data_IF_448973530307
#
_entry.id   IF_448973530307
#
_cell.length_a   1.000
_cell.length_b   1.000
_cell.length_c   1.000
_cell.angle_alpha   90.00
_cell.angle_beta   90.00
_cell.angle_gamma   90.00
#
_symmetry.space_group_name_H-M   'P 1'
#
loop_
_entity.id
_entity.type
_entity.pdbx_description
1 polymer ?
#
# COMPACT_ATOMS: atom_id res chain seq x y z
N UNK A 1 -62.32 13.00 14.59
CA UNK A 1 -61.80 14.24 15.59
C UNK A 1 -60.56 14.64 15.17
N UNK A 2 -60.26 16.02 14.48
CA UNK A 2 -59.14 16.92 14.38
C UNK A 2 -57.58 16.32 14.08
N UNK A 3 -56.86 16.85 13.52
CA UNK A 3 -56.77 17.91 12.46
C UNK A 3 -55.51 17.70 11.47
N UNK A 4 -55.59 18.01 9.96
CA UNK A 4 -54.65 18.29 9.06
C UNK A 4 -54.12 18.95 9.41
N UNK A 5 -52.79 18.80 8.30
CA UNK A 5 -52.54 19.99 7.86
C UNK A 5 -50.65 19.43 6.75
N UNK A 6 -50.94 19.69 5.45
CA UNK A 6 -50.03 19.60 4.06
C UNK A 6 -48.93 20.75 4.14
N UNK A 7 -48.26 20.13 3.61
CA UNK A 7 -47.35 21.47 2.45
C UNK A 7 -45.95 21.51 2.30
N UNK A 8 -45.38 20.72 1.29
CA UNK A 8 -44.14 21.44 0.14
C UNK A 8 -42.67 21.93 0.84
N UNK A 9 -42.42 21.26 -0.36
CA UNK A 9 -40.82 21.33 -0.68
C UNK A 9 -40.54 22.56 -1.28
N UNK A 10 -39.58 23.36 -1.21
CA UNK A 10 -38.07 23.37 -2.18
C UNK A 10 -37.16 24.44 -1.91
N UNK A 11 -35.93 24.18 -2.29
CA UNK A 11 -34.90 25.06 -2.35
C UNK A 11 -34.31 26.68 -1.33
N UNK A 12 -33.16 26.67 -1.01
CA UNK A 12 -32.39 27.63 -0.95
C UNK A 12 -30.57 27.32 -0.87
N UNK A 13 -29.99 28.28 -1.68
CA UNK A 13 -28.84 28.47 -2.28
C UNK A 13 -27.76 28.63 -1.30
N UNK A 14 -26.79 28.19 -1.12
CA UNK A 14 -25.59 28.40 -0.06
C UNK A 14 -24.56 29.40 -0.76
N UNK A 15 -25.27 30.36 -0.56
CA UNK A 15 -24.57 32.05 -0.60
C UNK A 15 -24.24 32.61 0.80
N UNK A 16 -24.55 32.52 2.09
CA UNK A 16 -24.63 33.44 3.13
C UNK A 16 -23.79 32.97 4.54
N UNK A 17 -22.69 32.62 4.59
CA UNK A 17 -21.70 32.23 5.04
C UNK A 17 -20.84 32.88 5.30
N UNK A 18 -20.24 33.84 4.73
CA UNK A 18 -19.33 34.64 4.09
C UNK A 18 -18.97 35.83 4.78
N UNK A 19 -20.41 36.45 5.23
CA UNK A 19 -20.27 37.87 5.72
C UNK A 19 -20.37 37.85 7.32
N UNK A 20 -19.87 37.84 8.48
CA UNK A 20 -20.03 38.12 9.41
C UNK A 20 -18.67 38.36 10.38
N UNK A 21 -18.39 39.85 10.42
CA UNK A 21 -17.27 40.18 11.08
C UNK A 21 -17.47 40.29 12.82
N UNK A 22 -16.53 40.06 13.13
CA UNK A 22 -16.73 40.03 15.39
C UNK A 22 -16.86 41.50 15.56
N UNK A 23 -17.43 41.68 16.42
CA UNK A 23 -18.06 43.18 17.11
C UNK A 23 -16.77 43.93 18.21
N UNK A 24 -16.80 45.03 17.76
CA UNK A 24 -15.13 46.05 18.40
C UNK A 24 -15.87 46.08 19.99
N UNK A 25 -14.89 45.79 21.01
CA UNK A 25 -15.00 45.91 22.46
C UNK A 25 -14.10 47.46 22.49
N UNK A 26 -14.93 48.38 23.28
CA UNK A 26 -14.27 49.75 23.59
C UNK A 26 -13.74 49.28 25.42
N UNK A 27 -12.73 49.82 25.82
CA UNK A 27 -12.12 49.80 27.01
C UNK A 27 -11.69 50.98 27.37
N UNK A 28 -12.30 51.68 28.70
CA UNK A 28 -11.55 52.64 29.38
C UNK A 28 -11.10 52.41 30.40
N UNK A 29 -9.90 52.97 30.61
CA UNK A 29 -9.24 52.71 31.85
C UNK A 29 -9.56 51.85 33.05
N UNK A 30 -8.43 51.00 33.08
CA UNK A 30 -7.63 51.01 34.83
C UNK A 30 -6.05 49.81 34.66
N UNK A 31 -5.43 50.80 35.74
CA UNK A 31 -3.97 50.35 35.65
C UNK A 31 -3.57 49.39 35.72
N UNK A 32 -2.07 48.80 35.15
CA UNK A 32 -1.73 47.64 35.22
C UNK A 32 -0.74 47.46 36.31
N UNK A 33 -0.37 46.59 37.05
CA UNK A 33 0.73 46.27 37.81
C UNK A 33 2.15 45.48 36.67
N UNK A 34 3.17 46.58 36.89
CA UNK A 34 4.60 46.02 36.67
C UNK A 34 4.28 44.80 37.14
N UNK A 35 4.84 43.64 36.26
CA UNK A 35 5.63 41.70 36.08
C UNK A 35 6.84 41.96 35.79
N UNK A 36 7.72 42.32 36.41
CA UNK A 36 9.33 42.62 36.64
C UNK A 36 9.36 40.98 35.88
N UNK A 37 10.00 40.77 34.56
CA UNK A 37 10.77 39.99 33.72
C UNK A 37 11.73 39.78 34.03
N UNK A 38 12.70 38.52 35.00
CA UNK A 38 13.84 38.25 34.99
C UNK A 38 14.46 38.00 34.08
N UNK A 39 15.42 38.90 33.45
CA UNK A 39 16.47 38.12 32.48
C UNK A 39 17.39 37.80 33.36
N UNK A 40 17.56 36.16 33.02
CA UNK A 40 18.23 34.78 32.75
C UNK A 40 19.65 35.90 32.27
N UNK A 41 20.77 35.51 33.42
CA UNK A 41 22.03 36.24 32.88
C UNK A 41 22.72 35.26 31.69
N UNK A 42 23.25 36.19 30.41
CA UNK A 42 23.84 35.67 29.44
C UNK A 42 24.54 34.81 29.88
N UNK A 43 25.07 33.31 29.58
CA UNK A 43 26.15 32.71 29.90
C UNK A 43 27.17 32.75 29.12
N UNK A 44 27.93 33.93 29.35
CA UNK A 44 29.43 34.39 28.34
C UNK A 44 30.37 34.60 29.58
N UNK A 45 30.88 33.50 30.37
CA UNK A 45 32.53 33.45 30.44
C UNK A 45 32.52 32.42 31.21
N UNK A 46 33.00 31.01 30.15
CA UNK A 46 33.75 30.52 30.12
C UNK A 46 34.89 30.05 29.41
N UNK A 47 36.36 30.32 29.85
CA UNK A 47 36.88 30.41 28.37
C UNK A 47 36.89 29.08 27.60
N UNK A 48 36.09 28.97 26.56
CA UNK A 48 36.20 27.62 26.24
C UNK A 48 37.66 27.12 25.06
N UNK A 49 38.34 25.95 25.80
CA UNK A 49 39.70 25.52 25.04
C UNK A 49 39.27 25.29 23.46
N UNK A 50 39.66 25.32 22.50
CA UNK A 50 39.47 25.51 21.28
C UNK A 50 39.49 23.83 21.07
N UNK A 51 38.71 23.49 20.22
CA UNK A 51 38.30 21.87 20.15
C UNK A 51 39.54 21.49 19.76
N UNK A 52 39.87 19.82 19.87
CA UNK A 52 41.14 19.52 19.13
C UNK A 52 40.55 19.07 17.82
N UNK A 53 41.58 19.57 16.96
CA UNK A 53 41.58 19.82 15.22
C UNK A 53 41.53 18.11 14.60
N UNK A 54 40.47 17.64 14.95
CA UNK A 54 40.41 16.12 14.08
C UNK A 54 41.18 16.68 13.10
N UNK A 55 42.05 15.82 12.95
CA UNK A 55 42.86 15.20 11.32
C UNK A 55 42.21 14.07 11.42
N UNK A 56 41.19 14.64 10.16
CA UNK A 56 40.35 13.24 9.34
C UNK A 56 41.19 13.08 8.31
N UNK A 57 42.16 11.85 8.61
CA UNK A 57 43.18 10.83 7.83
C UNK A 57 41.68 10.55 6.69
N UNK A 58 41.78 10.39 5.70
CA UNK A 58 41.11 9.87 4.65
C UNK A 58 40.84 8.64 5.20
N UNK A 59 39.49 7.86 5.14
CA UNK A 59 39.52 6.65 4.99
C UNK A 59 40.10 6.01 3.81
N UNK A 60 41.11 5.07 3.76
CA UNK A 60 41.56 3.94 2.90
C UNK A 60 40.51 2.59 2.92
N UNK A 61 39.99 2.76 2.31
CA UNK A 61 39.16 1.81 1.76
C UNK A 61 39.58 0.49 1.63
N UNK A 62 40.54 0.75 1.18
CA UNK A 62 41.97 -0.67 0.41
C UNK A 62 42.09 -1.30 1.53
N UNK A 63 41.56 -0.90 2.87
CA UNK A 63 42.53 -1.60 4.23
C UNK A 63 41.11 -2.44 4.90
N UNK A 64 39.99 -2.15 4.57
CA UNK A 64 38.71 -2.71 4.76
C UNK A 64 37.47 -3.35 3.96
N UNK A 65 37.79 -4.14 2.98
CA UNK A 65 37.12 -4.51 1.77
C UNK A 65 36.18 -4.79 2.42
N UNK A 66 35.50 -5.31 3.66
CA UNK A 66 34.44 -5.46 4.75
C UNK A 66 33.26 -4.21 4.53
N UNK A 67 34.37 -3.33 4.09
CA UNK A 67 33.54 -1.71 4.02
C UNK A 67 32.83 -1.11 2.99
N UNK A 68 33.41 -2.07 1.53
CA UNK A 68 32.38 -2.20 0.55
C UNK A 68 31.21 -2.38 0.44
N UNK A 69 30.62 -2.85 1.57
CA UNK A 69 29.06 -3.21 1.87
C UNK A 69 28.34 -2.05 2.23
N UNK A 70 28.08 -1.25 1.30
CA UNK A 70 27.55 -0.10 1.77
C UNK A 70 26.03 0.29 2.15
N UNK A 71 25.55 -1.17 1.93
CA UNK A 71 24.16 -1.11 2.27
C UNK A 71 23.39 -2.34 2.14
N UNK A 72 22.61 -2.95 3.10
CA UNK A 72 21.76 -4.31 3.71
C UNK A 72 22.98 -5.74 3.73
N UNK A 73 22.23 -6.65 4.00
CA UNK A 73 23.13 -7.81 4.24
C UNK A 73 21.91 -8.10 3.09
N UNK A 74 23.21 -8.69 1.27
CA UNK A 74 22.70 -9.23 0.14
C UNK A 74 21.75 -10.18 0.57
N UNK A 75 20.90 -10.47 -0.22
CA UNK A 75 19.86 -11.80 -0.10
C UNK A 75 21.01 -13.22 -0.11
N UNK A 76 21.27 -14.21 0.77
CA UNK A 76 21.83 -15.23 0.34
C UNK A 76 22.00 -16.09 -1.32
N UNK A 77 22.15 -16.80 -2.23
CA UNK A 77 22.35 -16.64 -3.03
C UNK A 77 21.24 -18.17 -3.41
N UNK A 78 21.15 -18.50 -2.53
CA UNK A 78 20.41 -20.16 -1.98
C UNK A 78 18.84 -19.17 -1.40
N UNK A 79 18.30 -18.11 -0.87
CA UNK A 79 17.34 -17.10 -0.40
C UNK A 79 16.86 -16.99 -1.65
N UNK A 80 18.02 -16.12 -2.69
CA UNK A 80 17.63 -15.43 -4.15
C UNK A 80 17.10 -16.69 -5.17
N UNK A 81 17.73 -18.27 -5.18
CA UNK A 81 16.92 -18.73 -6.22
C UNK A 81 15.86 -19.50 -5.50
N UNK A 82 15.51 -19.70 -4.09
CA UNK A 82 14.40 -20.10 -3.80
C UNK A 82 12.93 -18.84 -3.86
N UNK A 83 13.54 -18.04 -3.92
CA UNK A 83 12.55 -17.04 -4.06
C UNK A 83 11.88 -16.76 -5.64
N UNK A 84 13.14 -16.84 -6.26
CA UNK A 84 12.89 -16.84 -7.84
C UNK A 84 12.28 -18.56 -8.53
N UNK A 85 12.75 -19.36 -7.64
CA UNK A 85 11.85 -20.70 -8.38
C UNK A 85 10.39 -20.10 -7.24
N UNK A 86 9.75 -19.71 -6.33
CA UNK A 86 8.68 -19.15 -6.05
C UNK A 86 8.12 -18.53 -6.94
N UNK A 87 8.77 -17.41 -7.64
CA UNK A 87 8.24 -16.64 -9.39
C UNK A 87 7.48 -17.32 -10.05
N UNK A 88 8.53 -17.89 -10.50
CA UNK A 88 8.59 -19.04 -11.61
C UNK A 88 7.10 -19.72 -11.60
N UNK A 89 6.89 -20.36 -10.54
CA UNK A 89 5.66 -21.41 -10.20
C UNK A 89 4.63 -20.58 -10.03
N UNK A 90 4.58 -19.17 -9.48
CA UNK A 90 3.24 -18.17 -9.61
C UNK A 90 2.99 -17.36 -10.97
N UNK A 91 4.02 -17.00 -11.75
CA UNK A 91 4.23 -16.77 -13.23
C UNK A 91 3.86 -17.89 -14.49
N UNK A 92 3.39 -19.19 -13.75
CA UNK A 92 3.33 -20.39 -14.93
C UNK A 92 2.44 -19.74 -16.31
N UNK A 93 2.31 -20.04 -17.69
CA UNK A 93 2.11 -19.57 -18.09
C UNK A 93 0.50 -20.19 -18.53
N UNK A 94 -0.77 -19.26 -18.27
CA UNK A 94 -2.01 -20.06 -18.35
C UNK A 94 -2.28 -19.85 -17.22
N UNK A 95 -1.72 -19.45 -15.76
CA UNK A 95 -2.50 -19.59 -14.71
C UNK A 95 -2.04 -18.44 -14.00
N UNK A 96 -3.20 -17.61 -12.70
CA UNK A 96 -3.26 -16.46 -12.11
C UNK A 96 -2.98 -16.42 -10.47
N UNK A 97 -3.22 -15.29 -10.07
CA UNK A 97 -3.26 -15.37 -8.60
C UNK A 97 -5.00 -15.26 -8.06
N UNK A 98 -5.34 -16.22 -7.27
CA UNK A 98 -6.51 -15.48 -6.45
C UNK A 98 -6.89 -15.19 -5.54
N UNK A 99 -7.03 -13.53 -5.71
CA UNK A 99 -7.20 -12.79 -4.39
C UNK A 99 -8.46 -13.07 -3.93
N UNK A 100 -8.57 -13.65 -2.27
CA UNK A 100 -9.58 -14.09 -1.28
C UNK A 100 -9.65 -12.75 -0.13
N UNK A 101 -9.04 -11.63 -0.51
CA UNK A 101 -8.24 -10.89 0.37
C UNK A 101 -9.23 -9.51 0.68
N UNK A 102 -10.40 -9.62 0.21
CA UNK A 102 -11.89 -8.92 0.36
C UNK A 102 -11.63 -8.59 2.04
N UNK A 103 -12.16 -7.18 2.36
CA UNK A 103 -12.06 -7.16 3.85
C UNK A 103 -13.64 -7.91 3.99
N UNK A 104 -14.07 -7.62 5.59
CA UNK A 104 -15.55 -7.74 6.14
C UNK A 104 -16.43 -7.13 5.27
N UNK A 105 -16.48 -5.42 5.31
CA UNK A 105 -16.94 -4.76 4.74
C UNK A 105 -17.59 -5.23 3.32
N UNK A 106 -16.03 -5.16 2.62
CA UNK A 106 -16.24 -5.00 1.19
C UNK A 106 -17.12 -6.47 0.45
N UNK A 107 -16.47 -7.71 1.74
CA UNK A 107 -17.02 -8.72 1.32
C UNK A 107 -18.94 -8.75 1.24
N UNK A 108 -19.32 -7.97 2.58
CA UNK A 108 -20.55 -7.81 3.01
C UNK A 108 -21.18 -6.81 2.04
N UNK A 109 -20.72 -5.83 1.42
CA UNK A 109 -21.58 -5.27 0.52
C UNK A 109 -21.41 -5.87 -0.84
N UNK A 110 -20.75 -7.11 -1.46
CA UNK A 110 -21.02 -7.96 -2.36
C UNK A 110 -22.09 -9.07 -2.42
N UNK A 111 -22.07 -9.27 -0.64
CA UNK A 111 -23.28 -10.36 -0.65
C UNK A 111 -24.27 -9.67 -0.36
N UNK A 112 -24.73 -8.38 -0.35
CA UNK A 112 -26.07 -7.39 -0.46
C UNK A 112 -26.04 -7.11 -1.27
N UNK A 113 -25.23 -7.75 -2.63
CA UNK A 113 -26.54 -7.71 -3.77
C UNK A 113 -27.44 -8.85 -3.82
N UNK A 114 -26.98 -9.89 -3.76
CA UNK A 114 -27.77 -11.19 -3.64
C UNK A 114 -28.49 -11.59 -1.95
N UNK A 115 -28.01 -11.23 -1.17
CA UNK A 115 -28.26 -11.60 0.29
C UNK A 115 -28.97 -10.25 0.81
N UNK A 116 -30.39 -10.30 1.45
CA UNK A 116 -30.81 -9.35 2.45
C UNK A 116 -30.23 -8.84 3.71
N UNK A 117 -29.41 -9.50 4.22
CA UNK A 117 -28.58 -9.80 5.64
C UNK A 117 -27.85 -10.48 5.67
N UNK A 118 -26.52 -10.44 4.80
CA UNK A 118 -24.98 -11.41 5.14
C UNK A 118 -24.59 -11.86 6.29
N UNK A 119 -25.12 -13.13 6.76
CA UNK A 119 -24.15 -13.28 8.40
C UNK A 119 -22.83 -13.61 7.93
N UNK A 120 -21.72 -13.49 9.13
CA UNK A 120 -19.93 -14.21 9.22
C UNK A 120 -20.44 -15.84 8.32
N UNK A 121 -21.63 -16.72 8.36
CA UNK A 121 -21.58 -17.74 7.81
C UNK A 121 -21.42 -17.61 6.46
N UNK A 122 -22.21 -17.01 5.77
CA UNK A 122 -22.06 -15.87 4.42
C UNK A 122 -21.04 -16.18 3.95
N UNK A 123 -20.13 -15.06 4.49
CA UNK A 123 -18.66 -15.25 3.93
C UNK A 123 -17.66 -16.20 4.11
N UNK A 124 -18.05 -16.74 5.24
CA UNK A 124 -17.36 -18.29 5.09
C UNK A 124 -18.06 -19.03 4.35
N UNK A 125 -18.82 -19.39 3.69
CA UNK A 125 -19.68 -20.47 2.64
C UNK A 125 -18.85 -19.91 1.30
N UNK A 126 -18.88 -18.89 1.39
CA UNK A 126 -18.30 -17.73 0.26
C UNK A 126 -16.73 -18.14 -0.39
N UNK A 127 -15.87 -18.20 0.56
CA UNK A 127 -14.84 -18.49 1.00
C UNK A 127 -14.84 -20.11 0.32
N UNK A 128 -15.31 -20.89 0.67
CA UNK A 128 -15.30 -22.35 1.34
C UNK A 128 -15.59 -22.55 -0.24
N UNK A 129 -16.89 -22.26 -1.20
CA UNK A 129 -17.46 -22.44 -2.32
C UNK A 129 -16.28 -21.91 -3.23
N UNK A 130 -15.66 -21.16 -3.56
CA UNK A 130 -14.42 -20.31 -3.91
C UNK A 130 -13.17 -21.48 -4.13
N UNK A 131 -12.78 -22.13 -2.71
CA UNK A 131 -11.56 -22.70 -2.50
C UNK A 131 -12.20 -25.07 -2.72
N UNK A 132 -13.40 -24.93 -2.85
CA UNK A 132 -14.19 -25.76 -3.37
C UNK A 132 -14.22 -26.14 -4.43
N UNK A 133 -14.10 -25.96 -5.63
CA UNK A 133 -13.75 -25.98 -6.90
C UNK A 133 -12.87 -26.90 -6.66
N UNK A 134 -11.93 -27.34 -5.69
CA UNK A 134 -11.03 -28.50 -5.63
C UNK A 134 -9.91 -28.69 -6.97
N UNK A 135 -9.55 -30.01 -7.48
CA UNK A 135 -8.29 -29.95 -8.11
C UNK A 135 -8.06 -28.94 -9.43
N UNK A 136 -9.51 -28.83 -10.09
CA UNK A 136 -9.53 -27.89 -11.70
C UNK A 136 -8.70 -26.31 -10.84
N UNK A 137 -8.65 -25.96 -9.82
CA UNK A 137 -8.13 -24.74 -9.06
C UNK A 137 -6.93 -24.61 -10.06
N UNK A 138 -6.11 -25.72 -10.01
CA UNK A 138 -4.25 -25.93 -10.34
C UNK A 138 -4.61 -25.81 -12.04
N UNK A 139 -5.45 -26.25 -12.83
CA UNK A 139 -5.49 -25.59 -14.20
C UNK A 139 -5.08 -23.85 -14.30
N UNK A 140 -5.58 -23.43 -13.51
CA UNK A 140 -5.84 -22.00 -13.81
C UNK A 140 -5.21 -20.89 -12.34
N UNK A 141 -5.00 -21.84 -11.47
CA UNK A 141 -4.62 -20.77 -10.54
C UNK A 141 -3.38 -21.32 -9.86
N UNK A 142 -1.76 -20.71 -9.39
CA UNK A 142 -0.66 -21.20 -8.94
C UNK A 142 -0.88 -20.84 -7.63
N UNK A 143 -1.44 -19.74 -7.28
CA UNK A 143 -1.59 -19.26 -5.75
C UNK A 143 -2.67 -18.54 -5.48
N UNK A 144 -2.91 -18.21 -4.18
CA UNK A 144 -4.27 -17.83 -3.42
C UNK A 144 -4.03 -16.79 -2.02
N UNK A 145 -4.28 -15.70 -2.15
CA UNK A 145 -4.13 -14.66 -1.45
C UNK A 145 -5.24 -14.60 -0.24
N UNK A 146 -4.74 -14.60 0.93
CA UNK A 146 -5.78 -14.17 1.83
C UNK A 146 -5.70 -13.05 2.22
N UNK A 147 -6.35 -12.53 2.92
CA UNK A 147 -6.40 -11.48 4.02
C UNK A 147 -5.54 -12.15 5.12
N UNK A 148 -4.94 -11.40 6.07
CA UNK A 148 -4.36 -12.21 7.29
C UNK A 148 -5.16 -12.81 8.51
N UNK A 149 -6.81 -11.76 8.44
CA UNK A 149 -7.50 -12.38 9.26
C UNK A 149 -8.36 -13.85 9.16
N UNK A 150 -7.88 -14.00 8.08
CA UNK A 150 -8.61 -15.22 7.21
C UNK A 150 -7.91 -16.58 7.35
N UNK A 151 -6.69 -16.47 7.94
CA UNK A 151 -5.62 -17.66 8.04
C UNK A 151 -6.04 -18.55 9.26
N UNK A 152 -6.78 -18.25 9.79
CA UNK A 152 -7.58 -19.05 10.85
C UNK A 152 -8.98 -19.59 10.76
N UNK A 153 -9.42 -19.28 9.88
CA UNK A 153 -11.09 -19.02 9.59
C UNK A 153 -11.12 -20.86 8.95
N UNK A 154 -12.24 -21.60 9.73
CA UNK A 154 -12.23 -22.78 9.23
C UNK A 154 -13.25 -23.08 8.52
N UNK A 155 -13.49 -23.91 7.54
CA UNK A 155 -14.57 -24.57 7.24
C UNK A 155 -15.86 -25.21 7.80
N UNK A 156 -16.58 -25.57 6.97
CA UNK A 156 -18.06 -26.30 7.55
C UNK A 156 -17.33 -27.43 8.23
N UNK A 157 -16.89 -28.14 7.60
CA UNK A 157 -15.76 -29.22 8.33
C UNK A 157 -14.78 -29.36 9.35
N UNK A 158 -14.83 -27.87 9.80
CA UNK A 158 -13.49 -27.82 10.92
C UNK A 158 -12.26 -27.33 10.49
N UNK A 159 -11.94 -28.10 8.66
CA UNK A 159 -11.00 -27.60 7.89
C UNK A 159 -9.99 -26.20 8.22
N UNK A 160 -9.22 -26.13 8.40
CA UNK A 160 -8.72 -24.59 8.18
C UNK A 160 -9.07 -24.12 6.28
N UNK A 161 -9.23 -22.92 6.08
CA UNK A 161 -9.10 -22.85 4.52
C UNK A 161 -7.49 -22.21 4.08
N UNK A 162 -6.90 -22.25 4.38
CA UNK A 162 -5.52 -22.26 3.86
C UNK A 162 -5.04 -23.45 3.83
N UNK A 163 -5.43 -24.52 4.13
CA UNK A 163 -4.86 -25.95 4.15
C UNK A 163 -5.55 -26.27 3.25
N UNK A 164 -6.75 -25.83 2.61
CA UNK A 164 -7.51 -26.30 1.01
C UNK A 164 -6.37 -26.25 0.12
N UNK A 165 -6.22 -24.66 -0.06
CA UNK A 165 -4.89 -24.52 -0.82
C UNK A 165 -3.59 -25.04 -0.88
N UNK A 166 -3.12 -25.54 -0.15
CA UNK A 166 -1.77 -26.39 0.22
C UNK A 166 -2.28 -28.08 -0.31
N UNK A 167 -3.24 -28.58 0.08
CA UNK A 167 -3.46 -29.51 -0.12
C UNK A 167 -3.99 -29.56 -1.83
N UNK A 168 -4.32 -28.72 -2.37
CA UNK A 168 -4.31 -28.10 -3.70
C UNK A 168 -3.70 -28.09 -4.62
N UNK A 169 -1.58 -28.37 -4.05
CA UNK A 169 -0.82 -27.52 -5.10
C UNK A 169 -0.41 -26.83 -4.71
N UNK A 170 -1.37 -25.55 -4.65
CA UNK A 170 -1.07 -24.05 -4.89
C UNK A 170 -0.82 -23.02 -4.07
N UNK A 171 0.46 -22.05 -4.34
CA UNK A 171 1.13 -21.36 -3.48
C UNK A 171 0.19 -20.65 -2.64
N UNK A 172 0.43 -20.50 -0.94
CA UNK A 172 -0.29 -19.86 -0.10
C UNK A 172 0.20 -18.39 -0.12
N UNK A 173 -0.10 -17.13 -0.18
CA UNK A 173 -0.37 -16.14 -0.08
C UNK A 173 -0.67 -15.38 0.88
N UNK A 174 -0.30 -14.48 1.49
CA UNK A 174 -1.36 -13.36 2.29
C UNK A 174 -1.43 -11.42 2.23
N UNK A 175 -2.47 -11.21 2.29
CA UNK A 175 -2.26 -9.95 2.16
C UNK A 175 -2.13 -9.50 3.64
N UNK A 176 -1.02 -8.73 3.89
CA UNK A 176 -0.40 -8.22 5.20
C UNK A 176 -0.92 -6.58 5.29
N UNK A 177 -0.72 -5.94 4.22
CA UNK A 177 -1.00 -4.24 4.98
C UNK A 177 -2.66 -4.17 5.83
N UNK A 178 -2.99 -3.66 6.00
CA UNK A 178 -3.48 -3.41 7.68
C UNK A 178 -4.62 -2.34 7.58
N UNK A 179 -4.27 -0.76 6.82
CA UNK A 179 -5.16 0.33 6.81
C UNK A 179 -4.44 1.44 6.00
N UNK A 180 -5.69 1.61 5.06
CA UNK A 180 -5.44 3.37 4.72
C UNK A 180 -5.44 4.28 5.69
N UNK A 181 -4.84 5.29 5.33
CA UNK A 181 -4.82 6.13 6.41
C UNK A 181 -4.27 7.52 5.48
N UNK A 182 -4.95 9.01 5.90
CA UNK A 182 -5.10 10.27 4.94
C UNK A 182 -3.05 10.66 5.25
N UNK A 183 -2.68 11.22 4.16
CA UNK A 183 -1.91 11.67 4.14
C UNK A 183 -1.87 13.40 4.48
N UNK A 184 -1.20 13.69 5.75
CA UNK A 184 -1.64 15.19 6.27
C UNK A 184 -1.21 15.92 5.77
N UNK A 185 -1.41 17.29 4.93
CA UNK A 185 -0.95 18.44 4.21
C UNK A 185 -1.24 17.85 2.73
N UNK A 186 -2.16 16.84 3.18
CA UNK A 186 -2.79 16.58 1.10
C UNK A 186 -4.03 16.79 0.85
N UNK A 187 -4.19 16.63 -0.54
CA UNK A 187 -5.72 16.70 -0.93
C UNK A 187 -6.47 15.08 -0.95
N UNK A 188 -6.38 14.87 0.00
CA UNK A 188 -7.17 14.02 0.37
C UNK A 188 -6.53 12.59 -0.08
N UNK A 189 -5.52 11.87 -0.06
CA UNK A 189 -4.19 10.97 -0.66
C UNK A 189 -3.92 10.19 0.27
N UNK A 190 -4.04 8.68 0.12
CA UNK A 190 -3.65 7.48 1.13
C UNK A 190 -2.55 7.09 1.34
N UNK A 191 -1.87 6.79 2.62
CA UNK A 191 -0.84 6.12 2.57
C UNK A 191 -1.33 4.73 2.99
N UNK A 192 -0.57 3.66 3.18
CA UNK A 192 -0.79 2.19 3.89
C UNK A 192 -0.01 2.02 5.08
N UNK A 193 -0.28 1.51 6.34
CA UNK A 193 0.13 1.11 7.41
C UNK A 193 0.55 -0.39 7.36
N UNK A 194 1.09 -0.83 8.41
CA UNK A 194 1.89 -1.88 8.93
C UNK A 194 2.91 -2.47 9.01
N UNK A 195 3.57 -1.41 8.85
CA UNK A 195 5.38 -2.26 8.59
C UNK A 195 5.83 -2.44 10.24
N UNK A 196 5.25 -1.55 11.03
CA UNK A 196 6.18 -1.58 12.54
C UNK A 196 6.87 -3.14 13.14
N UNK A 197 5.92 -4.01 13.30
CA UNK A 197 6.18 -5.51 13.32
C UNK A 197 5.25 -6.41 12.51
N UNK A 198 6.36 -6.10 10.99
CA UNK A 198 5.73 -6.74 9.94
C UNK A 198 6.97 -8.16 9.70
N UNK A 199 8.31 -7.96 10.20
CA UNK A 199 9.26 -8.90 10.38
C UNK A 199 8.44 -10.06 10.83
N UNK A 200 8.53 -9.40 12.23
CA UNK A 200 7.72 -10.78 13.56
C UNK A 200 5.75 -11.53 12.53
N UNK A 201 5.54 -10.88 11.62
CA UNK A 201 4.28 -11.08 10.88
C UNK A 201 5.13 -12.09 10.20
N UNK A 202 5.76 -11.77 9.30
CA UNK A 202 6.62 -12.56 7.96
C UNK A 202 6.89 -13.70 8.71
N UNK A 203 7.22 -14.16 10.00
CA UNK A 203 8.18 -15.36 10.67
C UNK A 203 6.79 -15.92 11.00
N UNK A 204 5.88 -15.45 11.65
CA UNK A 204 4.69 -16.29 11.97
C UNK A 204 3.65 -17.02 10.23
N UNK A 205 3.95 -15.92 9.16
CA UNK A 205 3.45 -16.37 8.05
C UNK A 205 4.18 -17.72 7.29
N UNK A 206 6.05 -17.35 7.60
CA UNK A 206 6.39 -18.64 7.37
C UNK A 206 6.01 -20.09 8.23
N UNK A 207 5.75 -20.02 9.42
CA UNK A 207 5.40 -21.29 9.93
C UNK A 207 3.80 -21.56 9.38
N UNK A 208 3.01 -20.87 8.91
CA UNK A 208 2.16 -21.67 8.71
C UNK A 208 2.26 -22.23 7.38
N UNK A 209 3.58 -21.64 6.22
CA UNK A 209 3.60 -21.98 4.71
C UNK A 209 3.50 -21.11 3.89
N UNK A 210 3.31 -19.68 4.26
CA UNK A 210 2.75 -18.80 3.19
C UNK A 210 4.42 -18.83 1.96
N UNK A 211 4.21 -18.31 1.06
CA UNK A 211 5.10 -18.51 0.07
C UNK A 211 5.39 -16.76 -0.65
N UNK A 212 4.33 -16.17 -0.65
CA UNK A 212 4.55 -14.84 -1.21
C UNK A 212 3.71 -14.39 0.22
N UNK A 213 3.93 -12.77 -0.43
CA UNK A 213 2.68 -11.47 0.36
C UNK A 213 2.42 -10.82 -0.50
N UNK A 214 1.55 -9.98 -0.05
CA UNK A 214 0.68 -8.91 -0.98
C UNK A 214 0.78 -7.45 -0.08
N UNK A 215 1.05 -6.53 -0.65
CA UNK A 215 0.83 -5.22 0.23
C UNK A 215 0.12 -4.25 -0.96
N UNK A 216 -0.71 -3.51 -0.76
CA UNK A 216 -1.62 -2.70 -1.64
C UNK A 216 -1.06 -1.11 -1.05
N UNK A 217 -0.87 -0.24 -2.23
CA UNK A 217 -0.85 1.23 -1.76
C UNK A 217 -1.74 1.63 -2.68
N UNK A 218 -2.29 2.96 -2.15
CA UNK A 218 -3.12 3.48 -3.23
C UNK A 218 -3.15 5.01 -3.31
N UNK A 219 -3.44 5.18 -4.94
CA UNK A 219 -3.01 6.55 -5.28
C UNK A 219 -4.40 7.16 -6.11
N UNK A 220 -4.59 8.30 -5.48
CA UNK A 220 -5.81 9.16 -6.40
C UNK A 220 -5.65 10.44 -7.47
N UNK A 221 -6.69 10.22 -8.56
CA UNK A 221 -6.53 11.27 -9.24
C UNK A 221 -7.47 11.92 -9.46
N UNK A 222 -7.63 13.10 -8.93
CA UNK A 222 -8.63 14.20 -8.71
C UNK A 222 -8.25 15.39 -9.50
N UNK A 223 -8.00 15.35 -10.61
CA UNK A 223 -7.59 16.42 -11.50
C UNK A 223 -7.24 17.73 -11.00
N UNK A 224 -6.50 17.69 -9.36
CA UNK A 224 -6.27 18.60 -8.83
C UNK A 224 -4.51 18.36 -8.47
N UNK A 225 -3.81 18.12 -9.72
CA UNK A 225 -2.31 17.95 -9.23
C UNK A 225 -2.18 16.34 -8.32
N UNK A 226 -2.97 15.29 -8.72
CA UNK A 226 -2.59 14.09 -7.96
C UNK A 226 -2.42 13.24 -8.72
N UNK A 227 -1.65 12.12 -8.61
CA UNK A 227 -0.63 11.83 -7.07
C UNK A 227 -0.08 12.97 -6.69
N UNK A 228 0.33 13.44 -5.61
CA UNK A 228 1.58 14.68 -5.35
C UNK A 228 2.55 13.84 -5.39
N UNK A 229 3.64 14.91 -5.69
CA UNK A 229 4.88 13.94 -5.47
C UNK A 229 5.07 13.65 -3.53
N UNK A 230 4.50 13.95 -2.56
CA UNK A 230 4.71 13.41 -1.42
C UNK A 230 3.56 11.62 -1.56
N UNK A 231 2.73 11.72 -1.84
CA UNK A 231 1.79 10.79 -1.83
C UNK A 231 2.63 9.35 -2.82
N UNK A 232 3.37 9.79 -3.71
CA UNK A 232 4.46 9.25 -4.96
C UNK A 232 5.50 8.80 -4.05
N UNK A 233 6.20 9.39 -3.20
CA UNK A 233 7.20 9.54 -2.24
C UNK A 233 6.79 8.16 -1.06
N UNK A 234 5.72 8.79 -0.32
CA UNK A 234 5.24 7.82 0.95
C UNK A 234 5.05 6.37 0.46
N UNK A 235 4.12 6.39 -0.33
CA UNK A 235 4.01 4.81 -0.91
C UNK A 235 4.96 4.08 -1.59
N UNK A 236 5.86 4.85 -2.60
CA UNK A 236 6.71 4.13 -3.22
C UNK A 236 7.82 3.70 -1.84
N UNK A 237 8.22 4.19 -1.26
CA UNK A 237 8.93 3.70 0.09
C UNK A 237 8.26 2.75 0.64
N UNK A 238 7.64 3.06 1.03
CA UNK A 238 6.75 2.16 1.59
C UNK A 238 6.73 0.56 1.38
N UNK A 239 6.45 0.67 0.01
CA UNK A 239 6.24 -0.71 -1.04
C UNK A 239 7.58 -1.43 -0.81
N UNK A 240 8.51 -0.44 -1.25
CA UNK A 240 10.19 -0.79 -1.31
C UNK A 240 10.20 -1.37 0.25
N UNK A 241 10.16 -0.90 1.44
CA UNK A 241 10.37 -1.62 2.28
C UNK A 241 9.88 -2.85 2.64
N UNK A 242 8.19 -3.25 2.12
CA UNK A 242 7.55 -4.27 2.59
C UNK A 242 8.51 -4.97 1.86
N UNK A 243 8.51 -4.71 0.55
CA UNK A 243 9.77 -5.97 -0.66
C UNK A 243 11.17 -6.37 0.20
N UNK A 244 11.02 -5.20 0.71
CA UNK A 244 13.37 -5.96 1.75
C UNK A 244 12.68 -6.45 2.42
N UNK A 245 12.04 -6.47 3.11
CA UNK A 245 11.40 -7.14 4.45
C UNK A 245 11.30 -8.50 4.44
N UNK A 246 9.80 -8.19 3.29
CA UNK A 246 9.68 -9.50 2.50
C UNK A 246 10.52 -11.10 2.04
N UNK A 247 11.63 -10.46 1.35
CA UNK A 247 12.62 -11.13 0.94
C UNK A 247 13.21 -11.31 1.89
N UNK A 248 14.45 -10.65 2.65
CA UNK A 248 14.80 -10.70 3.75
C UNK A 248 14.45 -12.16 4.47
N UNK A 249 12.72 -12.47 4.69
CA UNK A 249 11.89 -13.35 5.14
C UNK A 249 11.90 -14.37 4.36
N UNK A 250 12.33 -14.39 3.29
CA UNK A 250 12.21 -15.72 2.41
C UNK A 250 10.67 -16.23 1.54
N UNK A 251 10.47 -14.99 1.64
CA UNK A 251 8.71 -14.26 0.94
C UNK A 251 8.69 -14.27 -0.52
N UNK A 252 8.46 -14.29 -1.53
CA UNK A 252 7.79 -13.32 -2.86
C UNK A 252 7.02 -12.10 -2.77
N UNK A 253 7.55 -10.64 -2.24
CA UNK A 253 6.75 -9.57 -2.42
C UNK A 253 6.25 -9.74 -3.37
N UNK A 254 4.68 -9.32 -3.80
CA UNK A 254 3.94 -8.77 -4.70
C UNK A 254 3.50 -7.38 -4.12
N UNK A 255 4.04 -6.46 -5.12
CA UNK A 255 3.89 -5.21 -4.98
C UNK A 255 2.47 -4.01 -5.58
N UNK A 256 1.41 -4.14 -5.14
CA UNK A 256 0.44 -3.73 -5.69
C UNK A 256 0.29 -2.09 -5.54
N UNK A 257 0.44 -1.89 -6.47
CA UNK A 257 -0.27 -0.52 -7.08
C UNK A 257 -2.03 -0.37 -7.18
N UNK A 258 -2.72 0.50 -6.67
CA UNK A 258 -3.74 0.29 -7.31
C UNK A 258 -3.73 2.34 -7.29
N UNK A 259 -4.46 2.61 -8.60
CA UNK A 259 -4.94 3.81 -8.97
C UNK A 259 -7.02 3.91 -9.07
N UNK A 260 -7.00 5.25 -8.30
CA UNK A 260 -9.01 4.73 -8.30
C UNK A 260 -8.68 6.49 -9.32
N UNK A 261 -8.81 5.88 -10.46
CA UNK A 261 -9.00 6.51 -11.66
C UNK A 261 -10.58 7.42 -11.65
N UNK A 262 -10.36 8.71 -11.66
CA UNK A 262 -11.32 9.84 -11.72
C UNK A 262 -12.06 9.92 -13.22
N UNK A 263 -13.72 9.60 -13.39
CA UNK A 263 -14.19 9.72 -14.40
C UNK A 263 -13.73 10.97 -15.75
N UNK A 264 -13.82 10.80 -16.64
CA UNK A 264 -13.29 12.18 -17.47
C UNK A 264 -12.09 12.81 -17.52
N UNK A 265 -10.76 11.42 -17.52
CA UNK A 265 -9.44 11.74 -17.78
C UNK A 265 -9.14 11.28 -19.09
N UNK A 266 -8.14 12.39 -19.94
CA UNK A 266 -7.79 11.76 -21.06
C UNK A 266 -6.80 10.47 -20.68
N UNK A 267 -6.82 9.70 -21.68
CA UNK A 267 -5.82 8.39 -21.68
C UNK A 267 -4.44 8.87 -21.63
N UNK A 268 -3.89 10.62 -22.43
CA UNK A 268 -2.58 10.73 -22.15
C UNK A 268 -2.51 11.05 -20.57
N UNK A 269 -3.12 11.68 -20.10
CA UNK A 269 -3.10 11.92 -18.73
C UNK A 269 -2.85 10.60 -17.61
N UNK A 270 -4.53 9.42 -17.57
CA UNK A 270 -3.93 8.46 -17.23
C UNK A 270 -2.43 7.61 -17.30
N UNK A 271 -2.01 7.72 -18.71
CA UNK A 271 -0.43 6.83 -18.84
C UNK A 271 0.35 8.10 -17.78
N UNK A 272 0.29 9.48 -18.19
CA UNK A 272 1.27 10.31 -17.11
C UNK A 272 1.75 9.97 -15.53
N UNK A 273 0.07 9.68 -15.38
CA UNK A 273 0.28 9.47 -13.60
C UNK A 273 0.70 8.02 -13.24
N UNK A 274 0.32 7.24 -14.31
CA UNK A 274 0.59 5.58 -14.12
C UNK A 274 2.10 5.81 -13.78
N UNK A 275 3.21 5.97 -15.51
CA UNK A 275 4.31 6.06 -15.44
C UNK A 275 5.18 7.33 -14.56
N UNK A 276 4.41 8.14 -13.34
CA UNK A 276 4.95 8.80 -12.45
C UNK A 276 5.03 7.93 -11.20
N UNK A 277 3.86 7.03 -11.15
CA UNK A 277 3.58 6.20 -9.62
C UNK A 277 4.78 5.36 -10.49
N UNK A 278 5.15 4.45 -11.01
CA UNK A 278 5.62 3.00 -11.74
C UNK A 278 7.39 3.50 -11.64
N UNK A 279 7.43 4.78 -12.54
CA UNK A 279 8.96 5.61 -11.81
C UNK A 279 9.03 5.81 -10.48
N UNK A 280 8.59 5.99 -9.80
CA UNK A 280 9.01 6.58 -8.74
C UNK A 280 9.05 5.29 -7.77
N UNK A 281 7.70 4.37 -7.82
CA UNK A 281 8.43 2.64 -7.64
C UNK A 281 9.11 2.35 -7.72
N UNK A 282 9.98 2.22 -8.88
CA UNK A 282 11.21 1.69 -9.54
C UNK A 282 12.43 2.17 -8.34
N UNK A 283 12.63 3.71 -8.57
CA UNK A 283 13.71 4.26 -8.20
C UNK A 283 13.52 4.25 -6.44
N UNK A 284 12.23 3.99 -5.55
CA UNK A 284 13.00 3.55 -4.33
C UNK A 284 13.09 1.65 -4.25
N UNK A 285 12.30 0.83 -5.30
CA UNK A 285 12.75 -0.53 -5.10
C UNK A 285 14.42 -0.88 -5.30
N UNK A 286 15.03 -0.01 -6.01
CA UNK A 286 16.36 0.22 -6.31
C UNK A 286 17.24 0.81 -5.12
N UNK A 287 16.30 2.33 -4.62
CA UNK A 287 16.78 2.30 -3.18
C UNK A 287 17.08 1.54 -2.17
N UNK A 288 16.39 0.58 -2.26
CA UNK A 288 15.66 -0.49 -0.91
C UNK A 288 16.65 -1.85 -1.36
N UNK A 289 17.34 -1.50 -2.77
CA UNK A 289 18.08 -2.70 -3.54
C UNK A 289 17.50 -4.29 -3.45
N UNK A 290 16.05 -4.00 -3.38
CA UNK A 290 14.78 -4.83 -3.27
C UNK A 290 15.48 -5.76 -4.75
N UNK A 291 15.74 -7.68 -4.92
CA UNK A 291 15.82 -8.44 -5.92
C UNK A 291 14.48 -8.55 -6.52
N UNK A 292 14.73 -7.96 -7.62
CA UNK A 292 14.00 -7.25 -8.68
C UNK A 292 13.08 -8.51 -9.38
N UNK A 293 14.32 -9.84 -9.71
CA UNK A 293 13.80 -10.65 -9.95
C UNK A 293 13.13 -11.49 -9.46
N UNK A 294 12.95 -11.67 -7.91
CA UNK A 294 12.22 -11.97 -6.78
C UNK A 294 10.94 -10.95 -6.82
N UNK A 295 10.47 -10.15 -7.44
CA UNK A 295 9.43 -9.38 -6.98
C UNK A 295 8.48 -9.28 -8.10
N UNK A 296 7.12 -9.80 -7.89
CA UNK A 296 5.71 -9.38 -8.68
C UNK A 296 5.10 -8.01 -8.72
N UNK A 297 4.85 -7.68 -9.54
CA UNK A 297 3.93 -6.07 -9.51
C UNK A 297 2.82 -6.27 -9.89
N UNK A 298 1.46 -5.90 -9.17
CA UNK A 298 0.33 -5.81 -9.69
C UNK A 298 -0.17 -4.31 -9.53
N UNK A 299 -0.31 -4.44 -11.48
CA UNK A 299 0.00 -3.14 -11.78
C UNK A 299 -1.69 -2.63 -12.70
N UNK A 300 -2.48 -1.46 -12.33
CA UNK A 300 -3.83 -1.73 -12.39
C UNK A 300 -3.72 -1.13 -14.26
N UNK A 301 -4.76 -2.11 -14.74
CA UNK A 301 -5.14 -1.12 -16.54
C UNK A 301 -5.76 -0.49 -16.46
N UNK A 302 -5.24 0.87 -17.21
CA UNK A 302 -5.99 2.50 -17.35
C UNK A 302 -7.17 2.27 -17.68
N UNK A 303 -7.87 2.75 -16.46
CA UNK A 303 -9.26 2.95 -16.80
C UNK A 303 -9.69 3.98 -17.52
N UNK A 304 -10.52 3.44 -18.45
CA UNK A 304 -10.72 4.55 -20.04
C UNK A 304 -12.65 3.85 -20.54
N UNK A 305 -13.59 4.13 -20.23
CA UNK A 305 -14.81 3.59 -19.95
C UNK A 305 -15.42 4.01 -21.61
N UNK A 306 -14.84 4.69 -22.49
CA UNK A 306 -15.13 4.68 -23.68
C UNK A 306 -14.40 4.32 -25.07
N UNK A 307 -13.18 3.25 -24.09
CA UNK A 307 -12.23 2.87 -25.37
C UNK A 307 -12.39 1.42 -25.37
N UNK A 308 -12.17 0.48 -26.18
CA UNK A 308 -12.08 -0.72 -26.80
C UNK A 308 -10.86 -1.32 -25.58
N UNK A 309 -11.04 -2.80 -25.40
CA UNK A 309 -10.13 -3.55 -24.42
C UNK A 309 -8.80 -3.74 -25.40
N UNK A 310 -8.54 -3.43 -26.24
CA UNK A 310 -7.38 -3.41 -27.01
C UNK A 310 -6.65 -2.00 -27.17
N UNK A 311 -7.31 -0.75 -26.94
CA UNK A 311 -6.59 -0.09 -26.48
C UNK A 311 -6.45 0.41 -25.43
N UNK A 312 -7.33 0.26 -24.11
CA UNK A 312 -6.82 -0.03 -23.18
C UNK A 312 -5.21 -0.90 -23.01
N UNK A 313 -5.41 -1.56 -23.68
CA UNK A 313 -3.98 -2.79 -23.77
C UNK A 313 -3.00 -2.23 -24.02
N UNK A 314 -3.13 -1.08 -25.29
CA UNK A 314 -2.35 -0.66 -25.82
C UNK A 314 -1.67 0.28 -24.91
N UNK A 315 -2.75 1.06 -24.67
CA UNK A 315 -2.26 2.74 -23.35
C UNK A 315 -1.30 1.83 -22.12
N UNK A 316 -1.74 1.00 -21.78
CA UNK A 316 -1.06 0.34 -20.16
C UNK A 316 -0.12 -0.48 -21.12
N UNK A 317 0.01 -1.18 -21.45
CA UNK A 317 1.14 -1.73 -21.89
C UNK A 317 2.17 -0.85 -22.45
N UNK A 318 2.21 0.03 -23.00
CA UNK A 318 2.66 1.62 -23.47
C UNK A 318 4.05 1.66 -22.46
N UNK A 319 3.05 2.01 -21.18
CA UNK A 319 3.41 2.98 -19.92
C UNK A 319 4.68 1.66 -19.02
N UNK A 320 4.09 0.45 -19.26
CA UNK A 320 4.61 -0.63 -18.26
C UNK A 320 5.89 -0.98 -19.11
N UNK A 321 6.04 -1.07 -20.46
CA UNK A 321 7.10 -1.35 -21.67
C UNK A 321 8.16 0.09 -21.20
N UNK A 322 7.99 1.09 -21.24
CA UNK A 322 8.59 2.44 -20.72
C UNK A 322 9.01 2.68 -19.24
N UNK A 323 8.41 1.80 -18.58
CA UNK A 323 9.07 2.02 -16.87
C UNK A 323 9.06 0.72 -16.47
N UNK A 324 8.90 -0.41 -16.86
CA UNK A 324 8.91 -1.83 -16.00
C UNK A 324 10.44 -2.48 -16.47
N UNK A 325 11.78 -2.79 -15.64
CA UNK A 325 12.89 -3.42 -16.27
C UNK A 325 12.42 -4.95 -16.52
N UNK A 326 12.61 -5.64 -17.75
CA UNK A 326 12.59 -7.19 -18.29
C UNK A 326 12.91 -7.91 -17.05
N UNK A 327 13.84 -7.71 -16.07
CA UNK A 327 14.01 -8.57 -15.29
C UNK A 327 13.52 -8.75 -13.64
N UNK A 328 12.02 -7.68 -13.80
CA UNK A 328 11.11 -8.12 -13.01
C UNK A 328 10.78 -9.33 -13.16
N UNK A 329 10.26 -10.18 -12.01
CA UNK A 329 9.66 -11.52 -11.90
C UNK A 329 8.53 -11.77 -12.42
N UNK A 330 7.03 -10.86 -12.55
CA UNK A 330 6.07 -10.64 -13.22
C UNK A 330 5.57 -9.91 -12.34
#
# INVERSE_FOLDING_TARGET
MNSSFEGSTRHGSNEDLLNQRPPSLSHKGQTKPEVQFKTTPRLNDRKTKPAPKLKKKPLRLEKYPELRIRFVEPLLADQEQTIQKTVKELMEPGKGILAVDDSIRLLEKKLKQVLAEPKEDDRRRYLEMLLGANHHMRLYLSGVAFREKAIDQRGYMGRRLVTIVKEAGLKLGIRVDRALVRIPGTLGEWATDGLDTYEDTCARLKNIGAEFVMWRCVYTTSGLNTPSNLALQVNSNTLARFASISQKMGLVPIVAVEVLWEPGQSAENCQNVLRQILSSLLKSIQEHQVFIEGTILRVPAIYLPNYTAQAIANVTMNVVNQTLPPALGG
#
